data_IF_832512103548
#
_entry.id   IF_832512103548
#
_cell.length_a   1.000
_cell.length_b   1.000
_cell.length_c   1.000
_cell.angle_alpha   90.00
_cell.angle_beta   90.00
_cell.angle_gamma   90.00
#
_symmetry.space_group_name_H-M   'P 1'
#
loop_
_entity.id
_entity.type
_entity.pdbx_description
1 polymer ?
#
# COMPACT_ATOMS: atom_id res chain seq x y z
N UNK A 1 24.36 -15.95 3.70
CA UNK A 1 23.41 -15.42 4.79
C UNK A 1 23.79 -13.60 4.23
N UNK A 2 23.46 -12.88 3.01
CA UNK A 2 23.59 -11.42 2.83
C UNK A 2 22.91 -11.08 4.05
N UNK A 3 23.56 -9.87 4.37
CA UNK A 3 22.69 -9.15 5.54
C UNK A 3 21.74 -8.39 4.80
N UNK A 4 20.74 -8.26 5.12
CA UNK A 4 19.27 -7.25 4.95
C UNK A 4 18.61 -7.97 3.82
N UNK A 5 18.32 -9.48 3.96
CA UNK A 5 17.10 -9.93 3.01
C UNK A 5 16.21 -10.69 4.22
N UNK A 6 16.04 -10.98 5.63
CA UNK A 6 15.25 -11.09 6.14
C UNK A 6 13.93 -10.89 6.07
N UNK A 7 13.96 -9.67 6.17
CA UNK A 7 12.11 -9.09 5.91
C UNK A 7 11.96 -9.28 4.63
N UNK A 8 12.52 -9.27 3.87
CA UNK A 8 12.18 -9.69 2.72
C UNK A 8 11.37 -11.37 2.41
N UNK A 9 12.29 -11.99 2.94
CA UNK A 9 12.34 -13.79 2.91
C UNK A 9 10.73 -13.73 3.85
N UNK A 10 11.07 -13.29 4.74
CA UNK A 10 9.57 -13.58 5.78
C UNK A 10 8.14 -12.83 5.03
N UNK A 11 8.46 -11.64 4.37
CA UNK A 11 7.06 -11.24 3.67
C UNK A 11 6.69 -12.29 2.17
N UNK A 12 8.02 -12.74 1.70
CA UNK A 12 7.71 -14.07 0.57
C UNK A 12 6.72 -15.10 1.08
N UNK A 13 6.99 -15.69 2.37
CA UNK A 13 7.11 -16.74 3.01
C UNK A 13 5.45 -16.36 4.02
N UNK A 14 5.16 -15.46 3.99
CA UNK A 14 3.63 -15.15 4.70
C UNK A 14 3.31 -14.48 3.42
N UNK A 15 3.62 -14.17 2.16
CA UNK A 15 2.51 -13.76 1.00
C UNK A 15 2.31 -15.02 0.64
N UNK A 16 2.86 -16.44 0.38
CA UNK A 16 2.48 -17.52 -0.12
C UNK A 16 1.49 -18.48 1.34
N UNK A 17 1.52 -18.24 2.60
CA UNK A 17 0.86 -18.42 3.40
C UNK A 17 -0.56 -17.50 3.23
N UNK A 18 -0.45 -16.50 2.76
CA UNK A 18 -2.19 -15.61 3.03
C UNK A 18 -2.49 -16.40 1.58
N UNK A 19 -1.98 -16.65 0.13
CA UNK A 19 -2.78 -17.20 -0.47
C UNK A 19 -3.47 -18.30 -0.16
N UNK A 20 -2.63 -18.98 0.69
CA UNK A 20 -3.43 -20.56 1.22
C UNK A 20 -4.53 -20.33 2.16
N UNK A 21 -4.41 -19.48 2.52
CA UNK A 21 -5.39 -18.91 3.88
C UNK A 21 -6.64 -18.59 2.69
N UNK A 22 -6.48 -18.11 1.92
CA UNK A 22 -7.55 -17.35 1.20
C UNK A 22 -8.14 -18.13 0.23
N UNK A 23 -7.75 -19.21 -0.11
CA UNK A 23 -7.99 -20.98 -0.87
C UNK A 23 -8.74 -21.03 -0.05
N UNK A 24 -8.35 -21.35 1.03
CA UNK A 24 -8.96 -22.49 2.08
C UNK A 24 -10.45 -21.62 2.56
N UNK A 25 -10.38 -20.43 2.76
CA UNK A 25 -11.61 -19.15 2.87
C UNK A 25 -12.44 -18.83 2.19
N UNK A 26 -12.06 -19.02 0.49
CA UNK A 26 -13.33 -19.14 -0.60
C UNK A 26 -13.61 -20.62 -1.11
N UNK A 27 -13.09 -21.35 -0.89
CA UNK A 27 -13.36 -22.87 -1.16
C UNK A 27 -13.38 -23.16 -2.44
N UNK A 28 -13.38 -24.36 -3.39
CA UNK A 28 -12.62 -24.98 -4.71
C UNK A 28 -13.69 -24.46 -5.26
N UNK A 29 -14.94 -24.00 -5.00
CA UNK A 29 -15.68 -23.33 -6.35
C UNK A 29 -14.98 -22.15 -6.51
N UNK A 30 -14.35 -21.20 -5.95
CA UNK A 30 -14.10 -20.28 -6.04
C UNK A 30 -13.01 -19.77 -7.33
N UNK A 31 -12.93 -18.69 -8.06
CA UNK A 31 -11.68 -18.30 -9.00
C UNK A 31 -10.27 -18.22 -8.37
N UNK A 32 -10.39 -17.86 -7.15
CA UNK A 32 -8.97 -17.80 -5.71
C UNK A 32 -8.09 -19.63 -5.89
N UNK A 33 -9.13 -20.44 -5.68
CA UNK A 33 -9.13 -21.95 -5.77
C UNK A 33 -8.56 -22.30 -6.56
N UNK A 34 -8.61 -21.82 -8.33
CA UNK A 34 -8.84 -21.95 -9.28
C UNK A 34 -7.22 -21.69 -9.84
N UNK A 35 -6.94 -20.44 -9.27
CA UNK A 35 -6.07 -19.40 -9.94
C UNK A 35 -4.40 -20.08 -9.22
N UNK A 36 -3.97 -20.25 -10.00
CA UNK A 36 -1.88 -20.74 -9.71
C UNK A 36 -1.36 -20.25 -8.82
N UNK A 37 -0.72 -20.67 -7.81
CA UNK A 37 -0.49 -20.68 -6.55
C UNK A 37 0.66 -19.44 -6.75
N UNK A 38 1.11 -18.41 -6.10
CA UNK A 38 2.54 -17.66 -6.03
C UNK A 38 3.54 -18.88 -5.87
N UNK A 39 3.73 -19.67 -4.87
CA UNK A 39 5.06 -20.68 -5.09
C UNK A 39 5.29 -20.97 -6.36
N UNK A 40 4.58 -21.62 -7.56
CA UNK A 40 4.45 -21.37 -8.57
C UNK A 40 4.70 -20.61 -9.67
N UNK A 41 4.07 -19.02 -9.61
CA UNK A 41 4.33 -18.35 -9.97
C UNK A 41 5.84 -17.45 -10.15
N UNK A 42 7.27 -18.21 -10.73
CA UNK A 42 8.68 -17.66 -10.33
C UNK A 42 8.94 -16.44 -10.68
N UNK A 43 8.50 -16.40 -11.39
CA UNK A 43 8.59 -14.67 -11.93
C UNK A 43 7.80 -13.23 -11.10
N UNK A 44 6.96 -14.02 -11.09
CA UNK A 44 6.18 -12.90 -10.12
C UNK A 44 6.58 -13.04 -8.92
N UNK A 45 7.11 -14.03 -8.62
CA UNK A 45 7.95 -14.26 -7.11
C UNK A 45 9.40 -13.43 -7.32
N UNK A 46 9.80 -13.31 -8.13
CA UNK A 46 11.25 -12.86 -8.27
C UNK A 46 11.23 -11.48 -8.53
N UNK A 47 10.20 -10.90 -8.86
CA UNK A 47 9.67 -9.69 -9.27
C UNK A 47 9.31 -8.59 -7.69
N UNK A 48 8.88 -9.58 -6.87
CA UNK A 48 8.50 -8.86 -5.79
C UNK A 48 9.44 -9.56 -5.11
N UNK A 49 10.15 -10.20 -4.79
CA UNK A 49 10.95 -10.18 -4.24
C UNK A 49 12.36 -9.12 -4.26
N UNK A 50 12.71 -8.58 -5.87
CA UNK A 50 13.60 -7.59 -6.51
C UNK A 50 13.17 -6.71 -5.83
N UNK A 51 12.11 -5.94 -5.72
CA UNK A 51 11.48 -4.53 -5.25
C UNK A 51 11.46 -4.78 -4.28
N UNK A 52 11.18 -5.64 -2.90
CA UNK A 52 11.26 -6.24 -1.41
C UNK A 52 12.58 -5.70 -0.84
N UNK A 53 13.64 -6.10 -1.61
CA UNK A 53 14.80 -6.49 -1.10
C UNK A 53 15.18 -4.90 -1.35
N UNK A 54 15.31 -4.04 -2.55
CA UNK A 54 15.13 -2.67 -2.69
C UNK A 54 15.09 -1.54 -1.66
N UNK A 55 13.34 -2.29 -0.95
CA UNK A 55 12.99 -1.70 -0.21
C UNK A 55 13.48 -1.79 1.22
N UNK A 56 14.01 -3.14 1.47
CA UNK A 56 14.70 -3.47 2.74
C UNK A 56 16.05 -2.76 2.83
N UNK A 57 16.88 -2.61 1.84
CA UNK A 57 17.91 -1.77 1.79
C UNK A 57 17.70 -0.40 2.01
N UNK A 58 16.98 0.13 1.32
CA UNK A 58 16.32 2.14 1.49
C UNK A 58 15.88 1.99 3.23
N UNK A 59 15.27 1.00 3.62
CA UNK A 59 14.94 1.22 5.10
C UNK A 59 15.64 0.83 6.01
N UNK A 60 16.66 0.15 5.38
CA UNK A 60 18.24 0.25 6.05
C UNK A 60 19.16 1.44 6.52
N UNK A 61 19.00 1.78 5.02
CA UNK A 61 19.86 2.90 5.17
C UNK A 61 18.70 4.60 5.50
N UNK A 62 17.72 4.39 6.11
CA UNK A 62 16.44 5.47 6.02
C UNK A 62 16.19 6.33 4.96
N UNK A 63 16.35 5.65 4.25
CA UNK A 63 16.18 6.44 2.64
C UNK A 63 14.59 6.34 2.24
N UNK A 64 13.59 6.67 2.88
CA UNK A 64 12.32 6.87 3.01
C UNK A 64 11.57 6.92 1.66
N UNK A 65 12.18 7.90 1.26
CA UNK A 65 11.66 8.16 -0.65
C UNK A 65 12.00 6.88 -1.35
N UNK A 66 12.86 6.61 -1.31
CA UNK A 66 13.57 5.66 -2.02
C UNK A 66 12.59 4.38 -1.46
N UNK A 67 12.24 4.02 0.07
CA UNK A 67 11.27 3.06 0.22
C UNK A 67 10.02 3.46 -0.31
N UNK A 68 8.98 4.72 -0.42
CA UNK A 68 8.28 5.22 -0.89
C UNK A 68 7.82 4.55 -2.70
N UNK A 69 9.45 5.30 -3.55
CA UNK A 69 9.19 4.67 -4.76
C UNK A 69 9.74 3.05 -5.05
N UNK A 70 10.14 2.82 -4.19
CA UNK A 70 10.05 0.96 -4.38
C UNK A 70 8.94 0.25 -4.23
N UNK A 71 8.11 0.69 -3.23
CA UNK A 71 6.66 0.13 -3.46
C UNK A 71 5.88 0.87 -4.43
N UNK A 72 5.72 1.94 -4.84
CA UNK A 72 5.17 2.68 -5.95
C UNK A 72 5.74 1.81 -7.57
N UNK A 73 7.01 1.06 -7.64
CA UNK A 73 7.32 0.16 -8.70
C UNK A 73 6.91 -1.16 -8.46
N UNK A 74 6.98 -1.70 -7.19
CA UNK A 74 5.78 -2.93 -7.22
C UNK A 74 4.60 -3.06 -7.54
N UNK A 75 3.82 -1.92 -7.09
CA UNK A 75 2.24 -1.43 -7.30
C UNK A 75 2.02 -1.25 -8.48
N UNK A 76 3.20 -0.45 -9.19
CA UNK A 76 2.78 -0.19 -10.93
C UNK A 76 3.32 -1.81 -12.00
N UNK A 77 3.75 -2.53 -11.37
CA UNK A 77 4.38 -3.76 -11.99
C UNK A 77 3.47 -4.57 -11.93
N UNK A 78 2.95 -5.09 -10.65
CA UNK A 78 1.32 -5.86 -10.14
C UNK A 78 0.47 -5.37 -11.32
N UNK A 79 0.13 -4.32 -10.85
CA UNK A 79 -0.88 -3.75 -11.97
C UNK A 79 -1.01 -2.77 -13.19
N UNK A 80 0.12 -3.72 -13.62
CA UNK A 80 0.85 -3.62 -15.38
C UNK A 80 -0.15 -5.20 -15.75
N UNK A 81 -1.30 -4.66 -17.02
CA UNK A 81 -1.34 -5.63 -17.52
C UNK A 81 -0.40 -6.27 -18.18
N UNK A 82 0.19 -7.44 -17.30
CA UNK A 82 0.87 -8.38 -18.84
C UNK A 82 -0.08 -8.73 -19.96
N UNK A 83 0.16 -8.26 -21.06
CA UNK A 83 -0.76 -8.61 -22.49
C UNK A 83 -0.43 -9.91 -23.03
N UNK A 84 -0.55 -10.89 -22.18
CA UNK A 84 -0.26 -12.36 -22.06
C UNK A 84 -1.84 -12.62 -21.82
N UNK A 85 -2.67 -13.24 -22.53
CA UNK A 85 -3.85 -13.64 -22.40
C UNK A 85 -4.93 -14.01 -21.55
N UNK A 86 -4.15 -14.49 -20.17
CA UNK A 86 -4.33 -15.48 -19.76
C UNK A 86 -4.42 -15.88 -18.09
N UNK A 87 -3.96 -14.33 -17.42
CA UNK A 87 -4.22 -14.38 -15.88
C UNK A 87 -5.31 -13.60 -15.70
N UNK A 88 -6.36 -14.06 -15.08
CA UNK A 88 -7.50 -13.69 -14.70
C UNK A 88 -6.88 -11.66 -13.64
N UNK A 89 -7.59 -11.10 -14.27
CA UNK A 89 -7.04 -9.60 -13.72
C UNK A 89 -8.05 -9.42 -11.99
N UNK A 90 -8.46 -10.44 -12.38
CA UNK A 90 -8.97 -10.44 -10.61
C UNK A 90 -8.40 -11.43 -9.10
N UNK A 91 -6.99 -12.35 -10.14
CA UNK A 91 -6.57 -13.17 -9.73
C UNK A 91 -4.89 -12.47 -8.66
N UNK A 92 -4.85 -10.98 -8.98
CA UNK A 92 -3.68 -10.24 -8.77
C UNK A 92 -4.25 -9.24 -7.80
N UNK A 93 -5.57 -8.78 -7.55
CA UNK A 93 -5.96 -8.20 -7.49
C UNK A 93 -5.49 -7.80 -5.63
N UNK A 94 -5.56 -9.10 -4.95
CA UNK A 94 -5.80 -9.36 -3.69
C UNK A 94 -3.95 -9.11 -3.26
N UNK A 95 -3.01 -8.78 -4.25
CA UNK A 95 -1.22 -8.86 -3.98
C UNK A 95 -1.22 -7.10 -3.78
N UNK A 96 -2.24 -6.34 -5.18
CA UNK A 96 -1.97 -5.16 -5.42
C UNK A 96 -2.53 -4.54 -4.21
N UNK A 97 -4.12 -4.78 -3.57
CA UNK A 97 -4.48 -4.65 -2.00
C UNK A 97 -3.29 -4.84 -0.69
N UNK A 98 -2.87 -5.98 -0.93
CA UNK A 98 -1.49 -6.08 0.33
C UNK A 98 -0.87 -5.44 0.32
N UNK A 99 -0.28 -4.98 -1.15
CA UNK A 99 0.99 -4.03 -1.34
C UNK A 99 0.89 -2.42 -1.09
N UNK A 100 -0.78 -2.13 -1.51
CA UNK A 100 -0.91 -0.81 -1.09
C UNK A 100 -1.21 -0.96 1.00
N UNK A 101 -1.74 -1.67 1.28
CA UNK A 101 -1.65 -1.64 2.37
C UNK A 101 -0.42 -1.39 3.16
N UNK A 102 0.50 -2.25 3.11
CA UNK A 102 1.92 -2.12 3.17
C UNK A 102 2.14 -0.87 2.98
N UNK A 103 2.35 -0.37 1.95
CA UNK A 103 2.65 1.13 1.25
C UNK A 103 2.71 2.32 2.55
N UNK A 104 0.86 2.57 2.47
CA UNK A 104 0.18 3.00 3.26
C UNK A 104 0.46 3.08 4.59
N UNK A 105 0.74 1.56 5.59
CA UNK A 105 1.35 1.85 6.54
C UNK A 105 2.67 2.57 7.01
N UNK A 106 3.41 1.63 5.94
CA UNK A 106 4.70 2.34 5.91
C UNK A 106 5.08 3.82 5.28
N UNK A 107 4.04 4.63 4.78
CA UNK A 107 4.21 5.83 4.66
C UNK A 107 3.99 6.65 5.78
N UNK A 108 2.77 5.87 6.42
CA UNK A 108 2.47 6.49 7.86
C UNK A 108 3.39 6.78 8.62
N UNK A 109 4.10 5.11 9.31
CA UNK A 109 5.00 5.18 10.10
C UNK A 109 6.26 5.88 10.43
N UNK A 110 6.73 6.61 9.29
CA UNK A 110 7.49 7.14 8.70
C UNK A 110 7.27 8.68 9.40
N UNK A 111 6.16 9.24 8.76
CA UNK A 111 5.66 10.29 8.97
C UNK A 111 5.91 10.76 10.55
N UNK A 112 5.15 10.14 11.51
CA UNK A 112 4.67 9.79 12.76
C UNK A 112 6.02 9.83 13.49
N UNK A 113 7.20 9.05 12.65
CA UNK A 113 8.72 9.39 13.50
C UNK A 113 9.32 10.31 13.35
N UNK A 114 9.15 11.12 12.27
CA UNK A 114 9.50 12.31 11.91
C UNK A 114 8.91 13.63 12.77
N UNK A 115 7.56 13.62 13.05
CA UNK A 115 6.49 14.51 14.01
C UNK A 115 6.92 14.38 15.29
N UNK A 116 7.33 12.88 15.43
CA UNK A 116 7.82 12.88 17.17
C UNK A 116 9.43 13.25 17.23
N UNK A 117 10.11 13.30 16.08
CA UNK A 117 11.21 14.20 16.24
C UNK A 117 11.80 15.06 16.12
N UNK A 118 10.71 16.18 15.68
CA UNK A 118 10.29 17.10 15.34
C UNK A 118 10.26 18.02 16.53
N UNK A 119 8.62 17.50 17.30
CA UNK A 119 8.37 17.96 18.40
C UNK A 119 9.64 17.70 19.63
N UNK A 120 10.46 16.67 19.58
CA UNK A 120 11.33 16.54 20.81
C UNK A 120 12.67 17.16 20.80
N UNK A 121 12.58 17.29 19.24
CA UNK A 121 14.03 18.62 19.35
C UNK A 121 14.23 20.08 20.31
N UNK A 122 13.06 20.54 20.03
CA UNK A 122 12.61 21.76 20.42
C UNK A 122 12.41 22.44 19.03
N UNK A 123 11.93 23.44 19.00
CA UNK A 123 11.89 24.55 17.54
C UNK A 123 13.02 25.30 17.30
N UNK A 124 14.40 24.35 17.46
CA UNK A 124 15.47 25.01 16.56
C UNK A 124 15.14 24.61 15.11
N UNK A 125 15.16 25.21 14.72
CA UNK A 125 15.16 25.32 12.82
C UNK A 125 16.12 24.51 12.10
N UNK A 126 16.24 22.71 12.37
CA UNK A 126 16.28 21.94 11.98
C UNK A 126 15.71 21.51 10.52
N UNK A 127 16.43 22.60 9.56
CA UNK A 127 15.83 23.00 8.18
C UNK A 127 15.71 21.24 7.52
N UNK A 128 16.89 20.69 7.69
CA UNK A 128 17.25 19.55 7.25
C UNK A 128 15.69 18.66 7.37
N UNK A 129 15.67 18.53 9.05
CA UNK A 129 14.45 17.67 9.50
C UNK A 129 13.00 17.85 9.36
N UNK A 130 13.30 19.15 8.92
CA UNK A 130 11.55 20.02 8.59
C UNK A 130 11.19 19.53 6.84
N UNK A 131 12.35 19.75 6.15
CA UNK A 131 12.08 19.02 4.58
C UNK A 131 12.02 17.59 4.49
N UNK A 132 13.31 17.08 5.56
CA UNK A 132 11.89 15.42 5.43
C UNK A 132 10.85 15.01 5.92
N UNK A 133 10.15 15.40 7.12
CA UNK A 133 8.96 16.04 6.95
C UNK A 133 8.02 16.41 6.28
N UNK A 134 8.01 17.51 5.40
CA UNK A 134 7.08 17.95 4.60
C UNK A 134 7.05 16.96 3.53
N UNK A 135 8.34 16.12 2.90
CA UNK A 135 8.37 15.15 2.09
C UNK A 135 7.72 13.91 2.49
N UNK A 136 7.75 13.47 3.52
CA UNK A 136 7.60 12.23 4.29
C UNK A 136 5.68 12.30 4.30
N UNK A 137 5.17 13.55 4.50
CA UNK A 137 3.11 14.12 4.33
C UNK A 137 2.93 14.00 2.89
N UNK A 138 3.93 14.48 2.01
CA UNK A 138 3.66 14.28 0.58
C UNK A 138 3.40 13.32 0.13
N UNK A 139 4.25 12.25 0.56
CA UNK A 139 4.59 10.80 -0.10
C UNK A 139 3.35 10.13 0.18
N UNK A 140 2.98 10.32 1.75
CA UNK A 140 1.50 9.84 2.64
C UNK A 140 0.76 10.18 1.99
N UNK A 141 0.33 11.80 1.36
CA UNK A 141 -0.53 12.07 0.27
C UNK A 141 -1.17 11.72 -0.85
N UNK A 142 0.62 11.27 -1.31
CA UNK A 142 0.29 10.22 -2.92
C UNK A 142 -0.31 8.88 -2.49
N UNK A 143 0.50 8.20 -1.16
CA UNK A 143 -0.04 7.07 -1.34
C UNK A 143 -1.15 6.90 -0.99
N UNK A 144 -2.04 7.79 -0.31
CA UNK A 144 -3.60 7.39 0.21
C UNK A 144 -4.44 8.01 -1.25
N UNK A 145 -3.98 8.87 -1.70
CA UNK A 145 -4.49 8.66 -3.50
C UNK A 145 -4.40 7.74 -4.53
N UNK A 146 -3.46 6.65 -4.34
CA UNK A 146 -3.28 5.45 -5.29
C UNK A 146 -4.30 4.16 -4.74
N UNK A 147 -4.26 4.18 -2.71
CA UNK A 147 -5.07 3.51 -2.44
C UNK A 147 -6.42 3.62 -2.63
N UNK A 148 -7.03 5.21 -2.50
CA UNK A 148 -8.26 6.01 -3.32
C UNK A 148 -8.90 5.24 -4.42
N UNK A 149 -7.43 5.80 -5.59
CA UNK A 149 -7.69 4.92 -7.17
C UNK A 149 -8.13 3.95 -7.46
N UNK A 150 -7.21 2.91 -6.29
CA UNK A 150 -7.86 1.52 -6.43
C UNK A 150 -9.14 1.13 -6.03
N UNK A 151 -9.54 1.37 -5.22
CA UNK A 151 -10.93 1.37 -4.23
C UNK A 151 -11.81 2.05 -5.18
N UNK A 152 -11.77 3.04 -5.95
CA UNK A 152 -12.44 3.46 -6.87
C UNK A 152 -13.21 2.55 -7.68
N UNK A 153 -11.96 2.11 -8.60
CA UNK A 153 -11.84 1.47 -9.74
C UNK A 153 -12.44 -0.26 -9.22
N UNK A 154 -12.03 -0.50 -8.06
CA UNK A 154 -12.83 -1.85 -8.00
C UNK A 154 -13.95 -2.32 -6.88
N UNK A 155 -14.90 -0.60 -6.69
CA UNK A 155 -16.25 -0.59 -6.14
C UNK A 155 -16.94 -1.30 -4.69
N UNK A 156 -16.23 -2.51 -4.61
CA UNK A 156 -16.72 -3.28 -3.64
C UNK A 156 -15.85 -3.22 -1.81
N UNK A 157 -14.78 -2.97 -2.28
CA UNK A 157 -14.23 -2.91 -0.59
C UNK A 157 -13.87 -1.36 -0.43
N UNK A 158 -14.19 -0.32 -1.23
CA UNK A 158 -14.34 1.05 -0.47
C UNK A 158 -14.27 0.93 1.27
N UNK A 159 -15.33 0.30 1.91
CA UNK A 159 -15.41 0.56 3.08
C UNK A 159 -13.92 0.18 4.41
N UNK A 160 -12.96 -0.80 4.38
CA UNK A 160 -12.11 -1.02 5.08
C UNK A 160 -10.59 0.21 4.27
N UNK A 161 -10.15 0.01 3.41
CA UNK A 161 -9.56 0.81 3.13
C UNK A 161 -9.77 2.22 3.34
N UNK A 162 -10.79 2.57 3.22
CA UNK A 162 -11.56 3.68 3.67
C UNK A 162 -11.52 4.08 5.14
N UNK A 163 -11.81 3.22 5.93
CA UNK A 163 -11.96 2.67 7.37
C UNK A 163 -9.44 3.09 7.40
N UNK A 164 -8.96 2.41 7.24
CA UNK A 164 -7.25 2.75 7.16
C UNK A 164 -7.14 4.64 6.73
N UNK A 165 -7.76 4.80 5.69
CA UNK A 165 -7.71 6.29 5.41
C UNK A 165 -8.59 7.29 6.96
N UNK A 166 -9.72 7.00 7.26
CA UNK A 166 -9.72 7.76 8.44
C UNK A 166 -8.53 7.54 9.86
N UNK A 167 -8.42 6.54 10.13
CA UNK A 167 -7.50 6.24 10.91
C UNK A 167 -5.87 6.72 10.79
N UNK A 168 -5.60 7.07 9.54
CA UNK A 168 -4.11 7.63 8.72
C UNK A 168 -4.44 9.11 9.51
N UNK A 169 -5.51 9.41 9.35
CA UNK A 169 -6.22 11.09 9.73
C UNK A 169 -5.92 11.96 11.38
N UNK A 170 -6.07 10.51 11.92
CA UNK A 170 -5.84 11.19 13.50
C UNK A 170 -6.09 9.54 14.28
N UNK A 171 -5.24 9.20 15.03
CA UNK A 171 -5.07 8.12 16.04
C UNK A 171 -6.05 7.65 16.58
N UNK A 172 -6.70 8.62 17.61
CA UNK A 172 -7.60 9.03 18.11
C UNK A 172 -8.92 9.50 17.88
N UNK A 173 -9.43 9.42 16.60
CA UNK A 173 -10.88 10.00 16.47
C UNK A 173 -11.54 8.86 16.97
N UNK A 174 -12.79 9.66 17.57
CA UNK A 174 -14.28 8.71 17.79
C UNK A 174 -15.10 8.80 16.44
N UNK A 175 -15.76 7.27 16.79
CA UNK A 175 -16.51 7.11 15.66
C UNK A 175 -16.73 7.92 14.83
N UNK A 176 -17.84 8.79 15.14
CA UNK A 176 -18.27 9.60 14.53
C UNK A 176 -17.86 10.82 13.62
N UNK A 177 -16.08 10.87 14.62
CA UNK A 177 -15.51 11.81 13.32
C UNK A 177 -14.71 10.90 12.34
N UNK A 178 -15.06 9.74 12.65
CA UNK A 178 -14.09 8.27 11.30
C UNK A 178 -15.33 8.16 10.66
N UNK A 179 -16.44 8.21 10.12
CA UNK A 179 -17.75 8.05 9.68
C UNK A 179 -17.89 9.92 8.72
N UNK A 180 -17.51 10.50 9.48
CA UNK A 180 -17.94 12.04 8.96
C UNK A 180 -16.59 12.28 8.05
N UNK A 181 -15.29 11.76 7.93
CA UNK A 181 -14.40 11.95 7.53
C UNK A 181 -14.70 10.83 5.84
N UNK A 182 -14.95 9.59 6.46
CA UNK A 182 -15.45 8.87 5.50
C UNK A 182 -16.56 9.26 4.59
N UNK A 183 -17.69 9.97 5.17
CA UNK A 183 -18.31 10.53 4.17
C UNK A 183 -17.78 11.81 3.48
N UNK A 184 -17.22 12.71 3.90
CA UNK A 184 -16.37 13.49 3.16
C UNK A 184 -15.57 12.38 1.70
N UNK A 185 -14.85 11.60 2.16
CA UNK A 185 -14.15 11.18 1.45
C UNK A 185 -14.63 10.18 -0.28
N UNK A 186 -15.82 9.77 0.18
CA UNK A 186 -16.88 9.78 -0.04
C UNK A 186 -17.52 10.44 -1.23
N UNK A 187 -17.96 11.96 -1.12
CA UNK A 187 -18.23 12.62 -1.55
C UNK A 187 -17.56 13.41 -2.22
N UNK A 188 -16.23 13.46 -2.17
CA UNK A 188 -15.52 14.11 -2.85
C UNK A 188 -14.57 13.42 -4.13
N UNK A 189 -14.77 12.27 -4.24
CA UNK A 189 -14.65 11.24 -4.96
C UNK A 189 -16.03 11.04 -6.21
N UNK A 190 -17.23 10.53 -5.46
CA UNK A 190 -18.22 11.23 -6.30
C UNK A 190 -18.21 12.24 -6.67
N UNK A 191 -17.89 13.51 -6.47
CA UNK A 191 -17.45 15.23 -7.46
C UNK A 191 -16.27 14.79 -8.81
N UNK A 192 -15.18 13.62 -8.52
CA UNK A 192 -14.22 13.69 -9.02
C UNK A 192 -14.83 12.58 -10.07
N UNK A 193 -15.77 11.72 -10.03
CA UNK A 193 -16.32 10.60 -11.13
C UNK A 193 -17.26 11.53 -12.31
N UNK A 194 -17.92 12.55 -11.75
CA UNK A 194 -18.83 13.65 -12.30
C UNK A 194 -17.93 14.68 -13.48
N UNK A 195 -16.39 14.65 -12.73
CA UNK A 195 -15.48 15.07 -13.86
C UNK A 195 -14.95 15.06 -15.13
N UNK A 196 -14.97 13.73 -14.77
CA UNK A 196 -14.56 12.62 -16.03
C UNK A 196 -15.90 12.59 -17.23
N UNK A 197 -16.78 12.47 -16.86
CA UNK A 197 -17.87 12.20 -17.77
C UNK A 197 -18.46 13.45 -18.43
N UNK A 198 -17.52 13.95 -18.38
CA UNK A 198 -17.58 15.82 -18.86
C UNK A 198 -16.70 16.22 -19.86
N UNK A 199 -15.72 15.26 -20.19
CA UNK A 199 -14.59 14.70 -21.05
C UNK A 199 -14.90 14.22 -22.25
#
# INVERSE_FOLDING_TARGET
>A
MEMGMHETFTALVELTNLQEQRRLACGPESEEWTAPQLRDQVEKLQLIRDCLVEVEIARLSADYDAVFRGYLRLLRALGRKNSAENESEEADKWLVEYFLEKFLRSTREVTISLENMVTKEGQGENYELQMKLELSKQRAAEALFHVANFAFNDAEKLSESLLCLAEFNEPNMDQKACDHKLTLLTEACALAKKGEDLL
#
